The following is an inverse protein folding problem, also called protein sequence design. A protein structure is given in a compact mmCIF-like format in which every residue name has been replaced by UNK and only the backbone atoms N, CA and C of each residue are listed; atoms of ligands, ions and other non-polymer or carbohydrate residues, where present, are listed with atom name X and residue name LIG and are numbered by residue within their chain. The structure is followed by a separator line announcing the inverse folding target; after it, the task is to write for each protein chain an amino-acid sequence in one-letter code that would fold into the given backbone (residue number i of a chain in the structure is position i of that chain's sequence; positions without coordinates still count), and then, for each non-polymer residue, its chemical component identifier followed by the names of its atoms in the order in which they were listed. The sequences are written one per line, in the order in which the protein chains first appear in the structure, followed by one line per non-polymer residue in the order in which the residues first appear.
data_IF_646198589148
#
_entry.id   IF_646198589148
#
_cell.length_a   1.000
_cell.length_b   1.000
_cell.length_c   1.000
_cell.angle_alpha   90.00
_cell.angle_beta   90.00
_cell.angle_gamma   90.00
#
_symmetry.space_group_name_H-M   'P 1'
#
loop_
_entity.id
_entity.type
_entity.pdbx_description
1 polymer ?
#
# COMPACT_ATOMS: atom_id res chain seq x y z
N UNK A 1 7.61 4.54 25.93
CA UNK A 1 8.60 2.97 26.10
C UNK A 1 8.76 3.08 24.17
N UNK A 2 9.59 3.48 24.05
CA UNK A 2 9.43 3.89 22.08
C UNK A 2 10.59 2.43 21.25
N UNK A 3 9.64 1.39 21.68
CA UNK A 3 9.84 0.36 20.90
C UNK A 3 9.55 0.00 19.93
N UNK A 4 10.23 1.27 18.73
CA UNK A 4 9.58 0.88 17.48
C UNK A 4 10.32 -0.53 17.23
N UNK A 5 9.00 -1.32 16.70
CA UNK A 5 9.13 -2.71 16.13
C UNK A 5 9.66 -2.64 14.90
N UNK A 6 11.09 -2.69 14.59
CA UNK A 6 11.72 -2.55 13.15
C UNK A 6 11.39 -3.88 12.63
N UNK A 7 10.46 -4.78 13.16
CA UNK A 7 9.86 -5.71 12.78
C UNK A 7 8.39 -5.97 12.00
N UNK A 8 7.57 -5.32 12.85
CA UNK A 8 6.06 -5.22 12.36
C UNK A 8 5.75 -5.10 11.10
N UNK A 9 5.03 -6.01 10.25
CA UNK A 9 4.25 -5.64 9.13
C UNK A 9 3.13 -4.88 8.72
N UNK A 10 2.80 -4.36 8.48
CA UNK A 10 1.61 -3.34 8.09
C UNK A 10 0.78 -4.17 6.87
N UNK A 11 -0.32 -4.83 7.14
CA UNK A 11 -1.15 -5.28 5.99
C UNK A 11 -1.49 -4.35 5.04
N UNK A 12 -1.73 -4.17 3.77
CA UNK A 12 -2.43 -3.08 3.06
C UNK A 12 -3.30 -3.02 1.92
N UNK A 13 -4.39 -2.61 1.86
CA UNK A 13 -5.72 -2.63 0.76
C UNK A 13 -5.96 -1.50 0.64
N UNK A 14 -5.64 -1.45 -0.81
CA UNK A 14 -5.79 -0.55 -1.47
C UNK A 14 -6.80 -0.23 -2.90
N UNK A 15 -7.90 1.03 -2.99
CA UNK A 15 -8.49 0.89 -3.92
C UNK A 15 -8.05 2.16 -4.90
N UNK A 16 -8.09 1.84 -6.42
CA UNK A 16 -8.40 2.66 -7.37
C UNK A 16 -9.91 2.98 -8.38
N UNK A 17 -10.12 4.34 -8.55
CA UNK A 17 -10.99 4.50 -9.13
C UNK A 17 -11.35 3.95 -10.45
N UNK A 18 -9.90 4.09 -11.06
CA UNK A 18 -9.68 3.31 -12.44
C UNK A 18 -8.60 2.47 -12.52
N UNK A 19 -8.37 1.89 -13.59
CA UNK A 19 -6.93 1.06 -13.93
C UNK A 19 -5.89 2.13 -14.34
N UNK A 20 -4.68 2.42 -13.67
CA UNK A 20 -3.60 2.98 -14.57
C UNK A 20 -2.63 2.24 -14.46
N UNK A 21 -1.75 2.11 -15.58
CA UNK A 21 -0.88 1.28 -15.92
C UNK A 21 0.17 2.01 -14.92
N UNK A 22 0.71 3.24 -14.65
CA UNK A 22 1.69 4.08 -14.00
C UNK A 22 1.52 3.58 -12.72
N UNK A 23 0.31 3.49 -11.89
CA UNK A 23 0.35 2.85 -10.43
C UNK A 23 0.64 1.66 -10.13
N UNK A 24 -0.24 0.95 -11.33
CA UNK A 24 0.24 -0.97 -11.25
C UNK A 24 1.96 -1.17 -11.36
N UNK A 25 2.74 -0.38 -12.12
CA UNK A 25 4.09 -0.09 -11.94
C UNK A 25 4.69 -0.04 -10.87
N UNK A 26 4.50 1.38 -10.33
CA UNK A 26 4.73 1.69 -9.20
C UNK A 26 4.23 0.77 -8.04
N UNK A 27 3.07 0.45 -7.88
CA UNK A 27 2.66 -0.83 -6.82
C UNK A 27 2.92 -1.41 -7.07
N UNK A 28 3.14 -2.47 -8.11
CA UNK A 28 3.91 -3.93 -8.05
C UNK A 28 5.45 -3.84 -7.50
N UNK A 29 6.28 -2.85 -7.71
CA UNK A 29 7.69 -2.73 -6.97
C UNK A 29 7.46 -2.73 -5.69
N UNK A 30 6.43 -2.26 -5.09
CA UNK A 30 6.19 -3.01 -3.40
C UNK A 30 5.84 -4.19 -3.21
N UNK A 31 5.39 -4.73 -4.26
CA UNK A 31 5.07 -6.66 -4.43
C UNK A 31 4.19 -6.26 -3.81
N UNK A 32 2.83 -5.68 -4.31
CA UNK A 32 1.15 -5.76 -4.13
C UNK A 32 1.01 -6.37 -5.16
N UNK A 33 -0.09 -7.42 -4.86
CA UNK A 33 -0.71 -8.01 -6.21
C UNK A 33 -2.28 -7.53 -6.63
N UNK A 34 -2.58 -7.53 -7.81
CA UNK A 34 -4.13 -6.38 -8.28
C UNK A 34 -5.06 -7.78 -8.07
N UNK A 35 -6.36 -7.57 -7.59
CA UNK A 35 -7.44 -8.16 -7.79
C UNK A 35 -7.70 -8.60 -9.23
N UNK A 36 -8.89 -9.15 -9.41
CA UNK A 36 -9.60 -9.41 -10.49
C UNK A 36 -9.80 -8.16 -11.56
N UNK A 37 -10.17 -7.11 -10.56
CA UNK A 37 -10.44 -5.82 -11.89
C UNK A 37 -9.66 -4.57 -12.15
N UNK A 38 -8.18 -5.12 -11.20
CA UNK A 38 -6.86 -4.38 -11.51
C UNK A 38 -7.47 -3.01 -10.69
N UNK A 39 -8.34 -3.17 -10.28
CA UNK A 39 -8.69 -1.68 -9.21
C UNK A 39 -8.26 -2.11 -7.68
N UNK A 40 -8.52 -2.95 -7.45
CA UNK A 40 -8.30 -3.39 -5.86
C UNK A 40 -6.82 -3.81 -5.79
N UNK A 41 -6.41 -3.47 -4.72
CA UNK A 41 -4.80 -4.05 -4.63
C UNK A 41 -4.54 -4.54 -3.09
N UNK A 42 -3.48 -5.52 -2.85
CA UNK A 42 -3.73 -6.14 -1.39
C UNK A 42 -1.63 -6.53 -1.35
N UNK A 43 -1.39 -6.09 0.31
CA UNK A 43 0.18 -6.26 0.35
C UNK A 43 0.37 -6.12 1.09
N UNK A 44 1.69 -6.04 1.67
CA UNK A 44 2.44 -5.94 3.03
C UNK A 44 3.48 -4.78 2.72
N UNK A 45 3.91 -4.15 3.74
CA UNK A 45 4.89 -3.46 4.03
C UNK A 45 5.73 -3.08 5.29
N UNK A 46 7.04 -3.50 5.53
CA UNK A 46 7.49 -2.78 6.68
C UNK A 46 7.23 -1.55 7.31
N UNK A 47 7.08 -1.73 8.51
CA UNK A 47 6.32 -1.00 10.03
C UNK A 47 7.27 0.48 9.47
N UNK A 48 8.47 0.28 9.40
CA UNK A 48 9.73 1.38 9.38
C UNK A 48 9.40 2.14 7.83
N UNK A 49 8.57 1.50 7.10
CA UNK A 49 8.55 2.20 5.53
C UNK A 49 7.44 2.60 4.95
N UNK A 50 6.47 3.00 6.24
CA UNK A 50 5.01 3.31 6.39
C UNK A 50 4.69 4.94 5.73
N UNK A 51 6.27 6.08 5.83
CA UNK A 51 5.91 7.25 5.24
C UNK A 51 6.29 7.41 4.07
N UNK A 52 7.40 6.40 4.07
CA UNK A 52 8.07 5.99 2.30
C UNK A 52 6.89 5.18 1.64
N UNK A 53 5.89 5.00 1.60
CA UNK A 53 4.74 4.28 0.87
C UNK A 53 4.15 5.11 1.01
N UNK A 54 3.16 6.15 2.29
CA UNK A 54 2.61 6.90 2.26
C UNK A 54 2.87 8.10 0.97
N UNK A 55 3.95 8.58 0.93
CA UNK A 55 4.90 9.44 -0.08
C UNK A 55 4.47 9.17 -1.55
N UNK A 56 4.94 7.68 -1.68
CA UNK A 56 4.23 6.98 -3.08
C UNK A 56 2.95 7.22 -3.37
N UNK A 57 1.82 6.87 -2.17
CA UNK A 57 0.53 7.16 -2.81
C UNK A 57 0.11 8.34 -2.92
N UNK A 58 0.71 9.44 -2.35
CA UNK A 58 0.46 10.57 -2.87
C UNK A 58 0.42 11.03 -4.07
N UNK A 59 1.39 10.30 -4.55
CA UNK A 59 1.46 10.78 -6.52
C UNK A 59 0.69 10.52 -6.54
N UNK A 60 -0.53 9.34 -6.09
CA UNK A 60 -1.62 8.96 -7.26
C UNK A 60 -2.64 9.51 -6.23
N UNK A 61 -3.30 10.83 -5.19
CA UNK A 61 -4.18 10.75 -4.18
C UNK A 61 -4.92 10.50 -5.12
N UNK A 62 -4.98 10.98 -6.43
CA UNK A 62 -6.70 12.10 -7.36
C UNK A 62 -7.24 10.21 -8.33
N UNK A 63 -6.28 9.06 -7.88
CA UNK A 63 -6.83 7.76 -8.35
C UNK A 63 -7.08 6.90 -7.32
N UNK A 64 -6.76 6.90 -6.18
CA UNK A 64 -7.32 6.84 -5.03
C UNK A 64 -8.32 6.63 -4.51
N UNK A 65 -9.51 5.63 -4.45
CA UNK A 65 -10.74 5.32 -3.93
C UNK A 65 -10.70 5.34 -2.35
N UNK A 66 -9.74 4.32 -1.88
CA UNK A 66 -9.57 3.76 -0.31
C UNK A 66 -8.42 3.25 -0.41
N UNK A 67 -7.80 3.60 1.07
CA UNK A 67 -6.16 3.24 1.57
C UNK A 67 -6.92 2.93 2.64
N UNK A 68 -6.48 1.22 3.30
CA UNK A 68 -6.64 1.12 4.22
C UNK A 68 -5.02 0.21 4.53
N UNK A 69 -4.34 0.64 6.04
CA UNK A 69 -3.18 0.17 6.73
C UNK A 69 -3.32 0.04 8.11
N UNK A 70 -2.98 -1.33 7.81
CA UNK A 70 -3.48 -2.18 9.00
C UNK A 70 -2.24 -2.76 10.15
N UNK A 71 -2.08 -2.87 11.29
CA UNK A 71 -0.76 -3.42 11.81
C UNK A 71 -1.34 -5.08 11.61
N UNK A 72 -0.53 -6.10 10.88
CA UNK A 72 -0.62 -7.31 10.87
C UNK A 72 -0.15 -7.73 12.38
N UNK A 73 -1.70 -8.61 12.62
CA UNK A 73 -1.87 -9.31 14.25
C UNK A 73 -0.42 -10.37 13.62
N UNK A 74 0.18 -10.13 14.98
CA UNK A 74 1.56 -11.21 15.26
C UNK A 74 0.24 -12.34 16.27
#
# INVERSE_FOLDING_TARGET
DDSIDLSSLLNCNLTTTRIEPAFSKAIGSWGFSAGADETQWSGTIPGPDRLRFLGTLSRYAALLAAVEIKEAKQ
#
